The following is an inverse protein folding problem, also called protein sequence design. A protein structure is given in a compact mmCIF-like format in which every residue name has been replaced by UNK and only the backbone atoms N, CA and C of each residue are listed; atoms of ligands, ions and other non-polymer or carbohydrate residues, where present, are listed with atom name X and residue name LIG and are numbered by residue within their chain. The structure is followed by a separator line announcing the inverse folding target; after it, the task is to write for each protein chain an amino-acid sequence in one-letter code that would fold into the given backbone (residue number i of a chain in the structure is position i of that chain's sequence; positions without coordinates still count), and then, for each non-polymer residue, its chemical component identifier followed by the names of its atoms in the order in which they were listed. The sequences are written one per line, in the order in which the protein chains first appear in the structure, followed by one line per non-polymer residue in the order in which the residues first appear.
data_IF_957295480200
#
_entry.id   IF_957295480200
#
_cell.length_a   1.000
_cell.length_b   1.000
_cell.length_c   1.000
_cell.angle_alpha   90.00
_cell.angle_beta   90.00
_cell.angle_gamma   90.00
#
_symmetry.space_group_name_H-M   'P 1'
#
loop_
_entity.id
_entity.type
_entity.pdbx_description
1 polymer ?
#
# COMPACT_ATOMS: atom_id res chain seq x y z
N UNK A 1 4.85 16.28 9.35
CA UNK A 1 4.84 15.56 10.83
C UNK A 1 4.03 14.12 11.04
N UNK A 2 2.90 14.36 10.27
CA UNK A 2 2.15 13.19 10.33
C UNK A 2 2.49 12.37 9.24
N UNK A 3 3.70 12.08 8.14
CA UNK A 3 3.95 11.47 7.44
C UNK A 3 4.84 10.29 7.32
N UNK A 4 5.20 10.92 9.21
CA UNK A 4 6.64 9.84 9.83
C UNK A 4 6.10 9.30 10.93
N UNK A 5 4.98 9.90 11.26
CA UNK A 5 4.02 8.86 11.98
C UNK A 5 3.19 7.63 11.27
N UNK A 6 2.57 7.99 10.19
CA UNK A 6 2.21 6.85 9.53
C UNK A 6 2.72 5.81 9.28
N UNK A 7 4.34 5.86 8.98
CA UNK A 7 5.09 5.09 8.96
C UNK A 7 5.37 4.23 10.15
N UNK A 8 5.46 4.70 10.68
CA UNK A 8 5.73 4.10 11.87
C UNK A 8 4.05 3.23 12.60
N UNK A 9 3.29 3.83 12.81
CA UNK A 9 1.89 3.35 12.64
C UNK A 9 1.49 2.10 12.03
N UNK A 10 2.03 2.21 10.76
CA UNK A 10 1.65 1.16 9.30
C UNK A 10 3.08 -0.13 9.96
N UNK A 11 3.99 -0.08 10.09
CA UNK A 11 4.79 -1.39 10.85
C UNK A 11 4.62 -1.40 12.02
N UNK A 12 3.97 -0.76 13.26
CA UNK A 12 3.28 -1.07 14.55
C UNK A 12 2.16 -2.29 14.12
N UNK A 13 1.07 -1.80 12.63
CA UNK A 13 0.19 -2.45 12.75
C UNK A 13 0.29 -4.19 12.14
N UNK A 14 1.10 -4.16 10.87
CA UNK A 14 1.63 -4.84 10.07
C UNK A 14 2.55 -6.02 11.14
N UNK A 15 2.95 -5.71 12.57
CA UNK A 15 3.55 -6.30 13.68
C UNK A 15 2.65 -7.35 14.77
N UNK A 16 1.48 -6.55 14.46
CA UNK A 16 0.20 -6.87 15.15
C UNK A 16 -0.74 -7.96 14.47
N UNK A 17 -0.82 -8.01 13.50
CA UNK A 17 -1.58 -8.83 12.50
C UNK A 17 -0.35 -9.47 11.38
N UNK A 18 0.60 -9.67 11.09
CA UNK A 18 1.51 -10.90 10.27
C UNK A 18 1.37 -11.27 9.38
N UNK A 19 -0.06 -11.77 9.43
CA UNK A 19 -0.74 -12.37 8.45
C UNK A 19 -1.29 -11.23 7.23
N UNK A 20 -1.41 -10.26 8.05
CA UNK A 20 -2.49 -9.43 7.06
C UNK A 20 -1.27 -8.19 6.31
N UNK A 21 -1.90 -7.97 5.05
CA UNK A 21 -1.09 -6.86 4.25
C UNK A 21 -1.66 -5.52 5.37
N UNK A 22 -0.60 -4.56 4.66
CA UNK A 22 -1.42 -3.54 5.12
C UNK A 22 -1.68 -2.26 3.70
N UNK A 23 -2.62 -1.73 3.62
CA UNK A 23 -2.15 -0.11 2.61
C UNK A 23 -2.88 1.09 3.90
N UNK A 24 -1.51 2.20 3.37
CA UNK A 24 -2.03 3.53 3.77
C UNK A 24 -2.15 4.33 2.66
N UNK A 25 -3.56 5.06 2.74
CA UNK A 25 -3.71 5.97 1.67
C UNK A 25 -3.39 7.48 2.06
N UNK A 26 -3.00 8.33 1.45
CA UNK A 26 -3.02 10.03 2.01
C UNK A 26 -3.26 10.48 0.67
N UNK A 27 -4.28 11.66 0.47
CA UNK A 27 -4.37 12.82 -0.26
C UNK A 27 -3.26 13.72 -0.63
N UNK A 28 -2.26 13.89 -1.74
CA UNK A 28 -1.60 14.68 -1.90
C UNK A 28 -1.98 16.45 -2.09
N UNK A 29 -1.33 17.17 -2.45
CA UNK A 29 -1.60 18.45 -2.66
C UNK A 29 -2.09 18.75 -3.84
N UNK A 30 -1.99 18.06 -5.10
CA UNK A 30 -2.71 18.09 -6.09
C UNK A 30 -4.05 17.36 -6.55
N UNK A 31 -4.07 16.58 -5.35
CA UNK A 31 -5.28 16.01 -5.44
C UNK A 31 -5.67 14.55 -5.63
N UNK A 32 -4.27 13.84 -6.45
CA UNK A 32 -4.30 12.70 -6.02
C UNK A 32 -3.67 11.90 -4.95
N UNK A 33 -3.60 10.54 -4.91
CA UNK A 33 -3.54 9.58 -3.62
C UNK A 33 -1.82 9.32 -3.90
N UNK A 34 -1.51 9.55 -2.55
CA UNK A 34 -0.14 8.68 -2.90
C UNK A 34 -0.58 7.09 -1.40
N UNK A 35 0.13 5.91 -2.27
CA UNK A 35 -0.27 4.51 -1.28
C UNK A 35 1.25 4.06 -0.81
N UNK A 36 0.80 3.39 0.24
CA UNK A 36 2.00 2.78 0.75
C UNK A 36 1.51 1.26 1.23
N UNK A 37 2.05 0.55 0.74
CA UNK A 37 1.58 -1.00 1.25
C UNK A 37 3.23 -1.70 1.49
N UNK A 38 2.54 -2.45 2.54
CA UNK A 38 3.33 -3.48 3.68
C UNK A 38 2.77 -5.02 2.94
N UNK A 39 3.48 -5.92 2.67
CA UNK A 39 2.93 -7.24 2.48
C UNK A 39 2.99 -7.86 4.02
N UNK A 40 2.24 -9.16 4.00
CA UNK A 40 2.33 -9.72 5.44
C UNK A 40 3.75 -10.17 5.72
N UNK A 41 4.12 -10.00 7.21
CA UNK A 41 5.39 -10.59 7.67
C UNK A 41 5.51 -12.04 7.66
N UNK A 42 4.81 -12.43 7.59
CA UNK A 42 4.46 -14.33 7.59
C UNK A 42 4.72 -14.42 5.21
N UNK A 43 4.52 -13.73 4.91
CA UNK A 43 4.72 -13.88 3.41
C UNK A 43 4.95 -12.69 2.90
N UNK A 44 6.40 -11.96 2.43
CA UNK A 44 6.87 -11.00 2.55
C UNK A 44 6.84 -10.54 0.83
N UNK A 45 5.61 -10.48 0.21
CA UNK A 45 5.92 -11.20 -1.41
C UNK A 45 3.94 -10.32 -1.43
N UNK A 46 4.62 -9.85 -2.81
CA UNK A 46 3.27 -9.55 -3.80
C UNK A 46 3.18 -7.84 -3.45
N UNK A 47 3.45 -6.94 -2.46
CA UNK A 47 3.38 -5.93 -2.61
C UNK A 47 3.93 -5.13 -4.01
N UNK A 48 4.86 -5.18 -4.37
CA UNK A 48 5.60 -4.97 -6.06
C UNK A 48 5.08 -5.01 -6.97
N UNK A 49 4.12 -6.23 -6.94
CA UNK A 49 3.57 -6.86 -8.00
C UNK A 49 1.70 -6.06 -8.17
N UNK A 50 1.60 -5.91 -6.75
CA UNK A 50 0.14 -5.05 -7.07
C UNK A 50 0.53 -3.71 -7.05
N UNK A 51 1.35 -3.25 -6.96
CA UNK A 51 1.77 -1.43 -7.15
C UNK A 51 2.11 -1.30 -8.51
N UNK A 52 2.82 -1.77 -9.09
CA UNK A 52 3.58 -1.91 -10.46
C UNK A 52 2.11 -1.88 -11.23
N UNK A 53 0.50 -2.73 -11.29
CA UNK A 53 -0.37 -2.27 -11.94
C UNK A 53 -0.84 -0.93 -12.15
N UNK A 54 -0.43 -0.18 -11.48
CA UNK A 54 -0.80 1.54 -11.41
C UNK A 54 0.24 2.27 -11.37
N UNK A 55 -0.47 3.48 -12.01
CA UNK A 55 0.76 4.63 -12.77
C UNK A 55 1.33 5.09 -11.63
N UNK A 56 2.86 5.55 -11.69
CA UNK A 56 3.73 5.96 -11.20
C UNK A 56 3.84 4.91 -9.51
N UNK A 57 3.84 3.02 -9.74
CA UNK A 57 3.83 2.23 -8.76
C UNK A 57 4.94 1.50 -8.62
N UNK A 58 5.70 1.16 -7.86
CA UNK A 58 6.64 0.88 -7.84
C UNK A 58 7.20 0.32 -6.14
N UNK A 59 8.60 -0.78 -6.54
CA UNK A 59 8.88 -0.94 -4.57
C UNK A 59 9.50 -2.68 -4.47
N UNK A 60 9.64 -2.81 -3.82
CA UNK A 60 10.08 -4.34 -3.44
C UNK A 60 8.73 -5.39 -2.89
N UNK A 61 9.46 -6.47 -3.40
CA UNK A 61 8.36 -7.73 -2.68
C UNK A 61 7.43 -7.31 -1.42
N UNK A 62 8.26 -7.30 -0.34
CA UNK A 62 7.65 -7.41 0.97
C UNK A 62 7.47 -5.49 0.84
N UNK A 63 7.46 -4.57 0.40
CA UNK A 63 7.03 -3.06 0.50
C UNK A 63 7.78 -2.49 -0.68
N UNK A 64 6.21 -1.83 -1.16
CA UNK A 64 5.80 -0.72 -2.34
C UNK A 64 4.95 0.45 -2.23
N UNK A 65 4.70 0.91 -3.17
CA UNK A 65 3.87 2.24 -3.19
C UNK A 65 3.71 2.90 -4.50
N UNK A 66 2.65 4.15 -4.16
CA UNK A 66 2.59 4.51 -5.62
C UNK A 66 2.55 6.38 -5.47
N UNK A 67 3.23 6.58 -6.11
CA UNK A 67 3.47 8.07 -5.59
C UNK A 67 2.16 9.15 -5.75
N UNK A 68 1.62 8.70 -7.01
CA UNK A 68 0.23 9.45 -7.48
C UNK A 68 -0.72 8.73 -8.26
N UNK A 69 -1.76 8.39 -7.54
CA UNK A 69 -2.85 7.82 -7.90
C UNK A 69 -3.97 8.65 -8.06
N UNK A 70 -4.33 8.50 -9.18
CA UNK A 70 -6.01 9.43 -9.86
C UNK A 70 -6.73 8.99 -8.83
N UNK A 71 -7.94 9.46 -7.71
CA UNK A 71 -8.84 9.46 -7.37
C UNK A 71 -9.70 8.52 -7.70
N UNK A 72 -10.02 8.78 -8.90
CA UNK A 72 -11.33 7.59 -9.54
C UNK A 72 -10.68 6.25 -9.45
N UNK A 73 -9.33 5.93 -9.44
CA UNK A 73 -9.13 4.42 -9.36
C UNK A 73 -8.70 4.09 -8.01
N UNK A 74 -9.42 4.76 -6.72
CA UNK A 74 -9.56 4.65 -5.54
C UNK A 74 -10.00 3.04 -5.51
N UNK A 75 -11.05 3.04 -6.13
CA UNK A 75 -11.75 1.95 -5.84
C UNK A 75 -11.17 0.18 -6.65
N UNK A 76 -10.26 0.90 -7.67
CA UNK A 76 -9.73 -0.09 -8.27
C UNK A 76 -8.38 -0.88 -7.96
N UNK A 77 -8.05 0.04 -6.67
CA UNK A 77 -6.63 -0.03 -6.24
C UNK A 77 -6.84 -1.09 -4.74
N UNK A 78 -8.31 -0.47 -4.07
CA UNK A 78 -8.93 -1.43 -3.19
C UNK A 78 -9.56 -2.80 -3.46
N UNK A 79 -10.21 -3.15 -4.82
CA UNK A 79 -10.05 -4.25 -5.17
C UNK A 79 -9.13 -5.25 -5.76
N UNK A 80 -8.14 -4.35 -6.31
CA UNK A 80 -7.09 -5.18 -6.46
C UNK A 80 -6.03 -5.50 -5.38
N UNK A 81 -5.74 -4.62 -4.24
CA UNK A 81 -5.50 -4.94 -2.84
C UNK A 81 -6.16 -6.09 -1.77
N UNK A 82 -6.98 -6.31 -2.43
CA UNK A 82 -7.94 -7.03 -1.89
C UNK A 82 -7.68 -8.53 -2.28
N UNK A 83 -7.78 -8.38 -3.63
CA UNK A 83 -7.75 -9.86 -4.60
C UNK A 83 -6.26 -10.24 -4.28
N UNK A 84 -5.22 -9.58 -4.46
CA UNK A 84 -3.80 -9.76 -3.81
C UNK A 84 -3.50 -10.40 -2.96
N UNK A 85 -4.37 -10.00 -1.97
CA UNK A 85 -4.01 -10.73 -0.10
C UNK A 85 -5.30 -11.51 0.26
N UNK A 86 -6.21 -11.13 -0.33
CA UNK A 86 -7.20 -12.44 -0.13
C UNK A 86 -6.71 -13.94 -0.19
N UNK A 87 -6.53 -15.04 0.81
CA UNK A 87 -5.85 -16.10 1.24
C UNK A 87 -7.47 -16.29 2.11
#
# INVERSE_FOLDING_TARGET
WARRVAGVFSNTLARQKPELAHALIIANADGSLRISVRAPLNNRQGADALCRRFPTGGGRAAAAGINQLPVEMKKEFITAFSNQFST
#
